data_IF_429704582503
#
_entry.id   IF_429704582503
#
_cell.length_a   1.000
_cell.length_b   1.000
_cell.length_c   1.000
_cell.angle_alpha   90.00
_cell.angle_beta   90.00
_cell.angle_gamma   90.00
#
_symmetry.space_group_name_H-M   'P 1'
#
loop_
_entity.id
_entity.type
_entity.pdbx_description
1 polymer ?
#
# COMPACT_ATOMS: atom_id res chain seq x y z
N UNK A 1 19.69 -15.68 7.22
CA UNK A 1 20.38 -14.58 8.27
C UNK A 1 18.83 -14.67 9.24
N UNK A 2 19.18 -14.67 10.35
CA UNK A 2 17.85 -14.70 11.54
C UNK A 2 17.50 -12.89 11.35
N UNK A 3 16.82 -12.49 12.22
CA UNK A 3 16.48 -11.38 12.36
C UNK A 3 17.02 -10.76 14.02
N UNK A 4 18.10 -11.74 14.46
CA UNK A 4 18.94 -11.72 15.34
C UNK A 4 20.00 -10.94 14.74
N UNK A 5 20.25 -11.60 14.19
CA UNK A 5 21.98 -11.58 12.87
C UNK A 5 21.59 -10.49 12.25
N UNK A 6 20.90 -9.78 11.73
CA UNK A 6 20.93 -9.03 11.22
C UNK A 6 20.76 -7.55 11.94
N UNK A 7 20.13 -7.94 13.62
CA UNK A 7 20.11 -6.66 14.51
C UNK A 7 21.54 -6.18 14.75
N UNK A 8 22.26 -7.26 14.80
CA UNK A 8 23.74 -7.25 15.72
C UNK A 8 24.23 -6.95 14.44
N UNK A 9 24.38 -7.47 13.31
CA UNK A 9 25.40 -6.32 11.98
C UNK A 9 24.96 -4.92 12.24
N UNK A 10 23.62 -4.60 12.08
CA UNK A 10 23.53 -3.49 11.57
C UNK A 10 23.37 -2.27 13.28
N UNK A 11 23.67 -3.00 14.53
CA UNK A 11 24.23 -2.54 15.75
C UNK A 11 26.28 -2.08 15.62
N UNK A 12 26.54 -3.41 15.16
CA UNK A 12 28.19 -3.22 14.58
C UNK A 12 28.65 -2.48 13.51
N UNK A 13 27.72 -1.85 12.28
CA UNK A 13 28.30 -1.39 11.28
C UNK A 13 27.79 -0.14 11.53
N UNK A 14 26.36 0.23 12.37
CA UNK A 14 26.14 1.55 12.41
C UNK A 14 24.90 1.79 11.85
N UNK A 15 23.84 2.67 11.98
CA UNK A 15 22.84 3.12 11.03
C UNK A 15 23.06 3.81 9.37
N UNK A 16 24.62 4.84 9.68
CA UNK A 16 24.47 5.29 8.38
C UNK A 16 25.15 4.41 7.55
N UNK A 17 26.18 3.19 7.64
CA UNK A 17 26.60 2.10 6.78
C UNK A 17 25.45 1.12 6.54
N UNK A 18 24.32 0.57 7.55
CA UNK A 18 23.59 0.03 7.34
C UNK A 18 22.06 0.43 6.15
N UNK A 19 22.16 1.50 6.05
CA UNK A 19 21.37 2.43 5.32
C UNK A 19 21.90 2.68 4.02
N UNK A 20 23.27 2.45 3.93
CA UNK A 20 24.11 2.72 2.53
C UNK A 20 24.02 1.55 1.51
N UNK A 21 24.58 -0.07 2.44
CA UNK A 21 24.37 -1.07 2.13
C UNK A 21 22.56 -1.37 1.53
N UNK A 22 21.70 -0.90 2.42
CA UNK A 22 20.56 -1.48 1.79
C UNK A 22 20.01 -0.70 0.73
N UNK A 23 20.03 0.63 0.60
CA UNK A 23 20.12 1.18 -0.44
C UNK A 23 20.58 0.68 -1.85
N UNK A 24 21.45 0.13 -1.79
CA UNK A 24 22.15 -0.41 -3.00
C UNK A 24 21.91 -1.64 -3.19
N UNK A 25 21.49 -2.72 -2.32
CA UNK A 25 20.66 -4.07 -2.70
C UNK A 25 18.90 -3.69 -3.36
N UNK A 26 18.73 -2.41 -2.60
CA UNK A 26 17.47 -2.19 -3.26
C UNK A 26 17.78 -1.72 -4.90
N UNK A 27 18.65 -1.29 -5.04
CA UNK A 27 18.90 -0.39 -6.59
C UNK A 27 19.30 -1.39 -7.19
N UNK A 28 20.18 -2.28 -6.74
CA UNK A 28 20.70 -3.91 -7.20
C UNK A 28 19.26 -5.39 -7.51
N UNK A 29 18.34 -5.08 -6.70
CA UNK A 29 17.23 -6.05 -6.78
C UNK A 29 16.17 -5.17 -7.93
N UNK A 30 16.03 -3.96 -7.88
CA UNK A 30 15.25 -3.34 -8.39
C UNK A 30 15.19 -2.47 -9.42
N UNK A 31 16.25 -2.50 -9.74
CA UNK A 31 16.70 -1.42 -10.78
C UNK A 31 17.16 0.52 -10.61
N UNK A 32 16.31 0.35 -9.21
CA UNK A 32 15.95 2.02 -9.09
C UNK A 32 15.89 1.62 -7.87
N UNK A 33 15.91 3.05 -7.07
CA UNK A 33 15.65 3.14 -5.61
C UNK A 33 14.32 3.95 -5.29
N UNK A 34 13.13 3.37 -4.75
CA UNK A 34 12.09 4.09 -5.11
C UNK A 34 12.22 5.58 -3.79
N UNK A 35 11.50 6.58 -4.49
CA UNK A 35 11.90 7.64 -4.24
C UNK A 35 11.69 8.12 -1.92
N UNK A 36 10.51 7.03 -1.94
CA UNK A 36 10.03 7.10 -0.51
C UNK A 36 11.76 6.58 0.49
N UNK A 37 12.41 5.96 -0.01
CA UNK A 37 13.66 5.09 0.48
C UNK A 37 14.62 5.94 -0.10
N UNK A 38 14.56 6.96 -0.91
CA UNK A 38 15.34 8.30 -1.28
C UNK A 38 15.19 9.25 0.04
N UNK A 39 14.21 9.40 0.33
CA UNK A 39 14.19 10.64 1.12
C UNK A 39 14.05 9.84 2.84
N UNK A 40 13.56 8.66 3.45
CA UNK A 40 14.09 8.10 4.35
C UNK A 40 15.22 7.47 4.58
N UNK A 41 16.73 8.08 3.50
CA UNK A 41 17.99 7.95 3.94
C UNK A 41 18.52 9.21 4.29
N UNK A 42 17.91 10.23 4.06
CA UNK A 42 18.08 11.57 4.39
C UNK A 42 18.26 11.41 6.30
N UNK A 43 17.61 9.93 6.58
CA UNK A 43 17.80 10.47 8.15
C UNK A 43 17.76 8.69 8.44
N UNK A 44 18.55 8.40 8.34
CA UNK A 44 19.36 6.85 8.20
C UNK A 44 18.46 5.23 9.47
N UNK A 45 18.19 6.40 10.52
CA UNK A 45 17.79 5.71 11.49
C UNK A 45 16.29 5.40 11.01
N UNK A 46 15.80 6.06 10.49
CA UNK A 46 13.88 5.55 9.61
C UNK A 46 13.84 4.98 8.71
N UNK A 47 14.85 5.11 7.33
CA UNK A 47 15.25 4.00 6.61
C UNK A 47 15.44 3.02 7.60
N UNK A 48 15.95 2.75 8.45
CA UNK A 48 16.72 1.55 8.80
C UNK A 48 15.54 0.97 9.67
N UNK A 49 14.69 1.30 10.45
CA UNK A 49 13.65 1.54 11.03
C UNK A 49 12.46 0.88 10.08
N UNK A 50 12.83 1.37 9.17
CA UNK A 50 11.34 0.78 8.47
C UNK A 50 11.62 -0.52 7.33
N UNK A 51 12.88 -0.45 6.93
CA UNK A 51 13.12 -1.57 6.37
C UNK A 51 13.38 -3.02 7.07
N UNK A 52 13.93 -2.77 8.39
CA UNK A 52 13.19 -4.37 9.58
C UNK A 52 12.43 -4.19 9.73
N UNK A 53 11.41 -3.39 9.78
CA UNK A 53 9.47 -3.78 9.71
C UNK A 53 9.16 -4.68 8.65
N UNK A 54 9.47 -3.94 7.46
CA UNK A 54 9.24 -4.62 6.15
C UNK A 54 9.76 -5.90 6.27
N UNK A 55 11.13 -6.10 6.39
CA UNK A 55 12.08 -7.45 6.25
C UNK A 55 11.32 -8.64 7.18
N UNK A 56 10.84 -8.03 8.16
CA UNK A 56 10.02 -9.20 9.46
C UNK A 56 8.52 -9.53 8.66
N UNK A 57 7.90 -8.10 8.26
CA UNK A 57 6.66 -8.48 7.51
C UNK A 57 6.69 -9.48 6.68
N UNK A 58 7.86 -9.30 5.42
CA UNK A 58 8.10 -10.28 4.80
C UNK A 58 8.01 -11.35 4.35
N UNK A 59 9.67 -11.62 5.25
CA UNK A 59 10.77 -12.97 5.41
C UNK A 59 10.33 -13.66 6.52
N UNK A 60 9.19 -13.18 7.27
CA UNK A 60 8.43 -14.42 8.15
C UNK A 60 6.90 -14.44 7.87
N UNK A 61 6.73 -14.27 7.02
CA UNK A 61 5.39 -14.40 5.98
C UNK A 61 4.88 -16.03 5.61
N UNK A 62 4.58 -16.58 6.26
CA UNK A 62 4.03 -18.11 5.65
C UNK A 62 3.65 -17.83 3.96
N UNK A 63 3.03 -16.96 3.22
CA UNK A 63 2.95 -16.70 2.36
C UNK A 63 4.03 -16.67 1.21
N UNK A 64 4.40 -17.57 -0.07
CA UNK A 64 5.03 -17.43 -1.37
C UNK A 64 5.60 -15.66 -1.37
N UNK A 65 6.59 -15.40 -1.82
CA UNK A 65 7.21 -14.08 -2.09
C UNK A 65 5.91 -13.35 -3.19
N UNK A 66 5.24 -14.24 -3.87
CA UNK A 66 4.69 -13.77 -5.43
C UNK A 66 3.42 -13.59 -4.70
N UNK A 67 2.96 -14.22 -3.91
CA UNK A 67 1.48 -13.73 -3.38
C UNK A 67 1.42 -12.68 -2.53
N UNK A 68 2.57 -12.18 -1.81
CA UNK A 68 3.20 -11.10 -0.77
C UNK A 68 3.04 -9.96 -1.82
N UNK A 69 3.49 -10.09 -3.01
CA UNK A 69 3.66 -8.79 -3.55
C UNK A 69 2.04 -8.87 -4.41
N UNK A 70 1.55 -9.69 -5.19
CA UNK A 70 0.21 -9.45 -5.47
C UNK A 70 -0.90 -9.02 -4.65
N UNK A 71 -0.60 -8.91 -3.39
CA UNK A 71 -1.31 -8.57 -2.14
C UNK A 71 -0.78 -6.90 -2.31
N UNK A 72 0.39 -6.81 -2.01
CA UNK A 72 0.87 -5.29 -1.96
C UNK A 72 0.18 -4.83 -3.55
N UNK A 73 0.36 -5.37 -4.85
CA UNK A 73 -0.30 -4.40 -6.07
C UNK A 73 -2.16 -4.73 -5.77
N UNK A 74 -2.54 -4.85 -5.12
CA UNK A 74 -4.16 -4.92 -5.04
C UNK A 74 -4.19 -3.80 -4.06
N UNK A 75 -3.46 -3.97 -2.57
CA UNK A 75 -3.52 -2.60 -1.72
C UNK A 75 -2.88 -1.10 -2.49
N UNK A 76 -2.38 -1.63 -3.28
CA UNK A 76 -1.78 -0.07 -4.09
C UNK A 76 -2.60 0.44 -5.32
N UNK A 77 -3.29 -0.55 -5.94
CA UNK A 77 -4.08 -0.47 -6.78
C UNK A 77 -5.41 0.23 -5.85
N UNK A 78 -6.20 -0.70 -4.59
CA UNK A 78 -7.27 0.24 -3.87
C UNK A 78 -6.68 1.43 -3.34
N UNK A 79 -5.88 1.99 -2.81
CA UNK A 79 -5.04 3.06 -2.76
C UNK A 79 -4.94 3.97 -3.34
N UNK A 80 -5.32 4.02 -4.92
CA UNK A 80 -4.62 4.78 -6.17
C UNK A 80 -3.63 5.06 -5.66
N UNK A 81 -2.35 4.26 -5.33
CA UNK A 81 -0.94 4.72 -5.58
C UNK A 81 -0.47 4.19 -6.44
N UNK A 82 -0.44 4.99 -7.80
CA UNK A 82 0.11 4.46 -9.15
C UNK A 82 1.60 4.32 -9.17
N UNK A 83 2.73 4.74 -8.04
CA UNK A 83 3.85 4.35 -7.68
C UNK A 83 3.94 2.20 -7.33
N UNK A 84 3.54 2.66 -6.35
CA UNK A 84 3.13 1.60 -5.65
C UNK A 84 2.64 0.10 -6.21
N UNK A 85 1.03 0.23 -7.00
CA UNK A 85 1.40 -0.49 -7.68
C UNK A 85 1.62 -0.79 -9.36
N UNK A 86 3.06 0.15 -9.78
CA UNK A 86 3.17 -0.09 -10.92
C UNK A 86 5.12 -0.94 -10.08
N UNK A 87 5.21 -0.99 -9.00
CA UNK A 87 6.18 -1.15 -8.58
C UNK A 87 5.86 -2.81 -7.85
N UNK A 88 5.00 -2.76 -7.31
CA UNK A 88 4.53 -4.13 -6.69
C UNK A 88 4.26 -5.07 -8.03
N UNK A 89 3.14 -4.58 -8.88
CA UNK A 89 3.29 -5.46 -10.19
C UNK A 89 4.76 -5.98 -10.71
N UNK A 90 5.50 -5.06 -10.75
CA UNK A 90 7.15 -5.74 -11.27
C UNK A 90 7.41 -6.61 -10.51
N UNK A 91 7.38 -6.64 -9.10
CA UNK A 91 8.16 -7.29 -8.52
C UNK A 91 7.35 -8.81 -8.42
N UNK A 92 6.19 -8.47 -8.39
CA UNK A 92 5.21 -9.89 -8.83
C UNK A 92 5.63 -10.77 -9.80
N UNK A 93 5.62 -9.96 -11.39
CA UNK A 93 6.29 -10.64 -12.21
C UNK A 93 7.91 -11.26 -11.83
N UNK A 94 8.62 -10.29 -11.42
CA UNK A 94 9.83 -11.33 -10.81
C UNK A 94 9.89 -12.18 -10.19
N UNK A 95 8.99 -12.60 -9.45
CA UNK A 95 8.72 -13.65 -8.67
C UNK A 95 7.50 -14.67 -8.87
N UNK A 96 7.77 -14.52 -10.67
CA UNK A 96 7.29 -15.57 -11.49
C UNK A 96 5.56 -15.56 -11.61
N UNK A 97 4.37 -14.46 -10.78
CA UNK A 97 3.38 -13.94 -11.76
C UNK A 97 2.95 -13.97 -12.78
N UNK A 98 2.00 -14.38 -12.97
CA UNK A 98 1.71 -14.60 -14.76
C UNK A 98 0.90 -13.04 -15.26
N UNK A 99 0.50 -12.69 -16.25
CA UNK A 99 -0.44 -11.94 -16.67
C UNK A 99 -1.76 -12.03 -16.36
N UNK A 100 -2.43 -13.43 -16.44
CA UNK A 100 -3.89 -13.70 -15.79
C UNK A 100 -3.87 -12.95 -14.37
N UNK A 101 -2.87 -13.37 -13.42
CA UNK A 101 -2.35 -13.32 -11.88
C UNK A 101 -2.75 -11.97 -11.31
N UNK A 102 -1.72 -10.97 -12.22
CA UNK A 102 -1.73 -9.38 -12.24
C UNK A 102 -3.06 -8.82 -12.65
N UNK A 103 -3.98 -9.33 -13.75
CA UNK A 103 -5.29 -9.32 -14.33
C UNK A 103 -6.54 -9.24 -13.25
N UNK A 104 -6.48 -10.88 -12.35
CA UNK A 104 -7.06 -10.88 -11.63
C UNK A 104 -7.14 -10.15 -10.39
N UNK A 105 -6.04 -10.17 -9.99
CA UNK A 105 -5.36 -8.87 -8.78
C UNK A 105 -6.41 -7.69 -8.74
N UNK A 106 -5.92 -7.14 -10.02
CA UNK A 106 -6.43 -5.92 -9.86
C UNK A 106 -8.02 -5.61 -9.90
N UNK A 107 -8.92 -7.05 -10.46
CA UNK A 107 -10.17 -6.77 -10.57
C UNK A 107 -10.72 -7.15 -9.05
N UNK A 108 -10.20 -7.98 -8.37
CA UNK A 108 -10.33 -8.46 -6.86
C UNK A 108 -10.02 -7.43 -6.83
N UNK A 109 -9.10 -6.48 -6.43
CA UNK A 109 -8.74 -5.24 -5.65
C UNK A 109 -10.11 -3.79 -6.17
N UNK A 110 -10.69 -4.15 -7.06
CA UNK A 110 -11.68 -3.13 -7.79
C UNK A 110 -13.33 -4.20 -7.11
N UNK A 111 -13.53 -5.20 -6.81
CA UNK A 111 -14.47 -5.69 -6.33
C UNK A 111 -14.85 -4.93 -4.78
N UNK A 112 -13.48 -5.29 -4.33
CA UNK A 112 -13.50 -4.84 -3.24
C UNK A 112 -13.39 -3.11 -2.63
N UNK A 113 -13.01 -2.42 -3.15
CA UNK A 113 -13.22 -1.34 -3.20
C UNK A 113 -14.25 -1.20 -3.16
N UNK A 114 -15.14 -1.73 -4.52
CA UNK A 114 -16.77 -1.08 -5.18
C UNK A 114 -17.56 -1.56 -3.28
N UNK A 115 -17.48 -2.55 -2.84
CA UNK A 115 -17.92 -3.33 -1.73
C UNK A 115 -18.01 -2.20 -0.96
N UNK A 116 -16.46 -1.76 -0.49
CA UNK A 116 -16.45 -0.57 0.42
C UNK A 116 -17.10 0.44 0.44
N UNK A 117 -17.15 1.07 -0.56
CA UNK A 117 -18.48 2.09 -0.96
C UNK A 117 -20.13 1.85 -0.81
N UNK A 118 -20.53 0.80 -1.31
CA UNK A 118 -21.64 0.63 -0.94
C UNK A 118 -22.36 0.06 0.54
N UNK A 119 -20.84 -0.52 1.37
CA UNK A 119 -21.13 -1.11 2.76
C UNK A 119 -21.07 0.19 3.42
N UNK A 120 -20.22 0.92 3.35
CA UNK A 120 -19.63 2.04 4.04
C UNK A 120 -21.30 2.85 3.66
N UNK A 121 -21.18 3.94 2.68
CA UNK A 121 -22.38 4.41 2.11
C UNK A 121 -23.74 4.21 2.74
N UNK A 122 -24.26 2.90 2.36
CA UNK A 122 -25.29 2.55 2.91
C UNK A 122 -25.80 2.74 4.39
N UNK A 123 -24.82 2.56 5.12
CA UNK A 123 -24.63 2.35 6.56
C UNK A 123 -25.26 3.79 7.47
N UNK A 124 -24.81 5.03 6.34
CA UNK A 124 -24.57 6.21 6.63
C UNK A 124 -25.99 6.63 6.31
N UNK A 125 -26.65 6.23 5.22
CA UNK A 125 -27.98 7.10 4.59
C UNK A 125 -28.86 6.13 5.21
N UNK A 126 -28.94 5.00 5.26
CA UNK A 126 -29.99 4.16 5.93
C UNK A 126 -30.75 4.48 7.10
N UNK A 127 -29.36 4.84 8.04
CA UNK A 127 -29.68 5.59 9.31
C UNK A 127 -30.68 7.34 9.03
N UNK A 128 -30.15 7.13 7.97
CA UNK A 128 -30.76 8.89 7.54
C UNK A 128 -32.17 8.72 6.66
N UNK A 129 -32.41 7.59 6.05
CA UNK A 129 -33.64 7.15 5.53
C UNK A 129 -34.69 6.34 6.61
N UNK A 130 -33.93 5.87 7.37
CA UNK A 130 -35.08 5.37 7.97
C UNK A 130 -36.05 6.32 9.28
N UNK A 131 -35.29 7.82 9.27
CA UNK A 131 -36.40 9.22 9.55
C UNK A 131 -36.65 9.59 8.15
N UNK A 132 -37.84 9.72 8.48
CA UNK A 132 -38.62 10.81 7.32
C UNK A 132 -37.68 11.77 7.03
N UNK A 133 -36.50 11.88 6.14
CA UNK A 133 -35.68 12.60 5.74
C UNK A 133 -36.73 14.12 4.88
N UNK A 134 -37.64 14.33 4.69
CA UNK A 134 -38.35 14.80 3.82
C UNK A 134 -39.37 15.69 4.63
N UNK A 135 -39.40 15.27 6.01
CA UNK A 135 -40.79 15.74 7.04
C UNK A 135 -39.82 16.56 8.16
N UNK A 136 -38.15 16.01 8.31
CA UNK A 136 -37.40 16.97 9.32
C UNK A 136 -36.66 18.14 8.74
N UNK A 137 -36.25 17.63 7.13
CA UNK A 137 -35.40 18.85 6.25
C UNK A 137 -35.80 19.81 5.75
N UNK A 138 -36.31 20.98 6.00
CA UNK A 138 -36.78 22.38 5.07
C UNK A 138 -35.92 22.52 4.27
N UNK A 139 -36.86 21.69 2.51
CA UNK A 139 -36.05 22.00 1.55
C UNK A 139 -35.96 23.85 1.31
N UNK A 140 -34.47 23.97 0.66
CA UNK A 140 -34.10 25.41 0.49
C UNK A 140 -34.69 25.70 -0.63
N UNK A 141 -35.74 26.88 -0.67
CA UNK A 141 -36.48 27.61 -1.84
C UNK A 141 -35.17 28.21 -2.25
N UNK A 142 -35.10 28.09 -3.81
CA UNK A 142 -33.94 28.78 -4.55
C UNK A 142 -34.98 29.73 -5.66
N UNK A 143 -34.65 30.90 -5.24
CA UNK A 143 -34.93 32.04 -6.12
C UNK A 143 -33.87 31.99 -7.47
N UNK A 144 -35.13 31.84 -8.32
CA UNK A 144 -34.43 31.73 -9.64
C UNK A 144 -34.37 33.47 -10.26
N UNK A 145 -33.18 33.73 -10.01
CA UNK A 145 -33.16 35.09 -10.67
C UNK A 145 -33.68 34.97 -12.07
N UNK A 146 -34.54 35.71 -12.39
CA UNK A 146 -35.20 35.61 -13.71
C UNK A 146 -34.18 36.73 -14.37
N UNK A 147 -33.35 36.41 -15.33
CA UNK A 147 -32.48 37.42 -16.14
C UNK A 147 -32.55 36.11 -17.60
#
# INVERSE_FOLDING_TARGET
MTFEEELSRIVEAGTDEACAGWMKAIEQEYGKIPLIFQRMAERPEVLVSHLLYKDAVTKTSALDPKHIELICLAVGAALKCVHCTGYHMTAALKMGASREEILETVLIAGLISNSSVLANAYRVIDDKLAKCVPCETQGIVMERSDE
#
